data_IF_981650073146
#
_entry.id   IF_981650073146
#
_cell.length_a   1.000
_cell.length_b   1.000
_cell.length_c   1.000
_cell.angle_alpha   90.00
_cell.angle_beta   90.00
_cell.angle_gamma   90.00
#
_symmetry.space_group_name_H-M   'P 1'
#
loop_
_entity.id
_entity.type
_entity.pdbx_description
1 polymer ?
#
# COMPACT_ATOMS: atom_id res chain seq x y z
N UNK A 1 -20.29 16.99 12.51
CA UNK A 1 -19.59 16.99 11.45
C UNK A 1 -18.57 17.46 10.94
N UNK A 2 -17.95 16.94 10.28
CA UNK A 2 -16.75 17.59 9.87
C UNK A 2 -17.51 18.72 8.45
N UNK A 3 -16.87 19.50 8.40
CA UNK A 3 -17.43 21.08 7.32
C UNK A 3 -16.98 20.52 5.81
N UNK A 4 -17.33 20.62 4.70
CA UNK A 4 -16.83 20.53 3.42
C UNK A 4 -16.03 21.40 3.25
N UNK A 5 -15.10 20.49 2.50
CA UNK A 5 -13.60 21.14 2.23
C UNK A 5 -13.23 20.72 0.54
N UNK A 6 -12.78 21.28 -0.57
CA UNK A 6 -12.21 21.17 -1.47
C UNK A 6 -11.02 20.38 -1.91
N UNK A 7 -10.64 18.88 -2.73
CA UNK A 7 -9.44 18.64 -2.85
C UNK A 7 -8.38 19.44 -2.76
N UNK A 8 -8.53 20.63 -3.72
CA UNK A 8 -7.42 21.12 -3.96
C UNK A 8 -7.00 21.48 -2.68
N UNK A 9 -8.23 22.76 -1.76
CA UNK A 9 -7.39 23.06 -0.41
C UNK A 9 -7.13 22.04 0.72
N UNK A 10 -7.35 20.90 0.55
CA UNK A 10 -7.10 19.83 1.04
C UNK A 10 -5.32 19.39 0.72
N UNK A 11 -5.09 19.44 -0.53
CA UNK A 11 -4.20 19.46 -1.32
C UNK A 11 -2.75 20.36 -0.73
N UNK A 12 -3.20 21.87 -0.93
CA UNK A 12 -2.35 22.99 -0.52
C UNK A 12 -2.11 23.14 0.98
N UNK A 13 -3.04 22.52 2.01
CA UNK A 13 -2.53 22.54 3.22
C UNK A 13 -1.98 21.53 3.16
N UNK A 14 -1.71 20.11 3.27
CA UNK A 14 -0.79 19.17 3.17
C UNK A 14 0.72 19.23 2.46
N UNK A 15 0.57 19.81 1.09
CA UNK A 15 1.68 20.54 0.82
C UNK A 15 2.22 21.44 2.12
N UNK A 16 1.85 22.90 2.59
CA UNK A 16 1.92 23.70 3.46
C UNK A 16 2.93 23.05 4.58
N UNK A 17 1.79 21.68 5.40
CA UNK A 17 2.69 21.18 6.27
C UNK A 17 3.75 20.34 5.93
N UNK A 18 3.68 19.34 4.56
CA UNK A 18 4.81 18.11 4.25
C UNK A 18 5.91 18.91 3.22
N UNK A 19 5.72 19.83 2.29
CA UNK A 19 6.28 20.40 1.27
C UNK A 19 6.35 19.51 0.34
N UNK A 20 5.83 18.75 0.35
CA UNK A 20 6.05 17.64 -0.55
C UNK A 20 5.97 17.71 -2.37
N UNK A 21 5.45 18.64 -2.39
CA UNK A 21 5.71 19.42 -3.95
C UNK A 21 7.30 20.24 -4.32
N UNK A 22 7.90 19.86 -3.03
CA UNK A 22 9.65 19.95 -3.69
C UNK A 22 10.26 18.84 -4.04
N UNK A 23 9.49 18.17 -4.09
CA UNK A 23 9.69 16.28 -4.66
C UNK A 23 10.12 16.72 -6.48
N UNK A 24 9.01 17.00 -6.62
CA UNK A 24 8.92 17.49 -7.87
C UNK A 24 10.03 18.42 -8.87
N UNK A 25 10.76 17.69 -9.28
CA UNK A 25 12.66 18.80 -9.70
C UNK A 25 12.19 18.48 -11.37
N UNK A 26 12.44 19.62 -12.20
CA UNK A 26 12.30 19.46 -13.71
C UNK A 26 13.38 18.14 -14.39
N UNK A 27 13.10 17.35 -15.41
CA UNK A 27 13.69 16.45 -15.79
C UNK A 27 15.11 17.05 -16.62
N UNK A 28 15.49 18.20 -16.89
CA UNK A 28 16.38 19.23 -17.20
C UNK A 28 16.69 20.08 -16.06
N UNK A 29 17.30 19.89 -14.92
CA UNK A 29 17.47 20.73 -14.21
C UNK A 29 18.18 22.16 -14.87
N UNK A 30 19.21 21.97 -15.23
CA UNK A 30 19.97 23.07 -15.83
C UNK A 30 19.42 24.19 -17.15
N UNK A 31 18.14 23.21 -17.69
CA UNK A 31 17.76 24.21 -19.04
C UNK A 31 16.31 24.97 -18.20
N UNK A 32 15.35 24.49 -17.33
CA UNK A 32 14.51 24.70 -16.38
C UNK A 32 14.85 26.19 -16.49
N UNK A 33 14.48 27.40 -16.95
CA UNK A 33 13.90 28.63 -16.68
C UNK A 33 13.67 28.98 -15.59
N UNK A 34 12.23 28.34 -15.27
CA UNK A 34 11.41 28.83 -14.04
C UNK A 34 11.06 27.46 -13.33
N UNK A 35 11.18 27.75 -12.05
CA UNK A 35 10.16 26.48 -11.61
C UNK A 35 9.05 26.71 -11.31
N UNK A 36 8.85 25.31 -11.79
CA UNK A 36 7.28 25.12 -11.81
C UNK A 36 6.19 25.57 -10.61
N UNK A 37 4.91 26.09 -11.06
CA UNK A 37 4.14 26.75 -10.65
C UNK A 37 3.61 25.91 -9.55
N UNK A 38 3.25 25.76 -8.27
CA UNK A 38 2.81 25.27 -7.35
C UNK A 38 1.38 24.72 -7.78
N UNK A 39 0.10 25.61 -7.98
CA UNK A 39 -0.76 25.44 -8.32
C UNK A 39 -1.20 24.40 -9.62
N UNK A 40 0.33 25.08 -10.62
CA UNK A 40 0.05 24.47 -11.94
C UNK A 40 0.47 22.65 -11.91
N UNK A 41 1.21 22.35 -10.86
CA UNK A 41 1.88 21.23 -10.28
C UNK A 41 0.42 20.25 -9.53
N UNK A 42 -0.35 20.58 -8.52
CA UNK A 42 -1.27 20.60 -8.01
C UNK A 42 -2.35 20.27 -8.71
N UNK A 43 -2.81 21.11 -9.87
CA UNK A 43 -3.61 20.89 -11.04
C UNK A 43 -3.35 19.56 -11.80
N UNK A 44 -2.37 19.51 -12.79
CA UNK A 44 -1.77 18.31 -13.17
C UNK A 44 -1.96 16.83 -12.36
N UNK A 45 -1.68 16.90 -11.26
CA UNK A 45 -1.31 15.68 -10.61
C UNK A 45 -3.15 15.16 -10.12
N UNK A 46 -3.76 16.41 -9.90
CA UNK A 46 -5.14 15.76 -9.61
C UNK A 46 -5.62 15.48 -10.88
N UNK A 47 -5.98 16.21 -12.40
CA UNK A 47 -5.90 15.47 -13.07
C UNK A 47 -5.51 13.82 -13.64
N UNK A 48 -4.68 13.92 -13.20
CA UNK A 48 -4.04 12.66 -13.71
C UNK A 48 -4.78 11.16 -12.56
N UNK A 49 -4.70 11.83 -11.38
CA UNK A 49 -5.27 10.89 -9.87
C UNK A 49 -6.74 10.42 -10.27
N UNK A 50 -7.21 11.85 -10.89
CA UNK A 50 -9.01 11.92 -11.01
C UNK A 50 -9.76 11.08 -12.13
N UNK A 51 -8.86 10.88 -13.20
CA UNK A 51 -8.68 10.10 -14.62
C UNK A 51 -9.78 11.14 -15.55
N UNK A 52 -9.00 12.60 -15.32
CA UNK A 52 -10.23 13.70 -15.85
C UNK A 52 -8.81 13.76 -17.07
N UNK A 53 -7.50 13.49 -16.83
CA UNK A 53 -6.66 14.24 -18.15
C UNK A 53 -6.59 15.61 -18.34
N UNK A 54 -5.46 15.77 -18.91
CA UNK A 54 -4.81 17.34 -18.63
C UNK A 54 -6.34 18.04 -19.71
N UNK A 55 -7.07 17.47 -20.89
CA UNK A 55 -7.90 18.22 -21.62
C UNK A 55 -9.29 18.38 -21.05
N UNK A 56 -9.68 17.89 -19.96
CA UNK A 56 -11.00 17.88 -19.05
C UNK A 56 -10.39 19.24 -17.61
N UNK A 57 -9.15 18.88 -17.50
CA UNK A 57 -9.25 19.71 -16.65
C UNK A 57 -8.66 21.04 -17.04
N UNK A 58 -8.23 21.30 -18.61
CA UNK A 58 -8.34 22.62 -18.65
C UNK A 58 -9.27 23.37 -19.01
N UNK A 59 -10.34 22.76 -19.21
CA UNK A 59 -11.89 23.08 -19.56
C UNK A 59 -12.29 23.36 -17.82
N UNK A 60 -11.98 22.74 -17.02
CA UNK A 60 -13.23 22.84 -15.65
C UNK A 60 -12.22 23.14 -14.62
N UNK A 61 -11.28 24.18 -15.35
CA UNK A 61 -10.14 24.78 -14.41
C UNK A 61 -9.53 25.99 -15.02
N UNK A 62 -9.00 27.00 -13.91
CA UNK A 62 -8.07 28.37 -14.30
C UNK A 62 -6.82 27.67 -15.06
N UNK A 63 -6.52 26.68 -14.88
CA UNK A 63 -4.83 26.56 -15.39
C UNK A 63 -5.12 25.85 -16.99
N UNK A 64 -4.56 26.85 -17.81
CA UNK A 64 -4.59 26.15 -19.57
C UNK A 64 -3.56 24.99 -19.82
N UNK A 65 -4.09 24.56 -20.96
CA UNK A 65 -3.80 23.07 -20.90
C UNK A 65 -2.16 22.83 -21.41
N UNK A 66 -1.67 23.55 -21.99
CA UNK A 66 -0.02 24.10 -22.32
C UNK A 66 0.27 24.07 -21.27
N UNK A 67 0.08 24.46 -20.09
CA UNK A 67 0.93 24.97 -18.84
C UNK A 67 0.41 23.17 -18.00
N UNK A 68 -0.36 22.51 -17.83
CA UNK A 68 -0.32 21.43 -17.34
C UNK A 68 0.10 20.31 -18.00
N UNK A 69 -0.05 20.45 -19.45
CA UNK A 69 1.04 19.39 -20.36
C UNK A 69 2.98 19.56 -20.20
N UNK A 70 2.81 20.94 -19.97
CA UNK A 70 4.69 21.10 -19.69
C UNK A 70 4.55 20.49 -18.42
N UNK A 71 3.76 21.11 -17.48
CA UNK A 71 3.94 19.97 -16.13
C UNK A 71 3.82 18.59 -16.23
N UNK A 72 3.51 17.97 -16.79
CA UNK A 72 3.15 16.46 -16.73
C UNK A 72 4.62 16.07 -17.42
N UNK A 73 4.77 16.63 -18.39
CA UNK A 73 6.36 16.00 -19.06
C UNK A 73 7.42 16.39 -18.46
N UNK A 74 7.68 17.58 -17.80
CA UNK A 74 8.95 17.61 -17.26
C UNK A 74 8.50 17.32 -15.33
N UNK A 75 7.89 17.37 -15.05
CA UNK A 75 8.04 16.99 -13.11
C UNK A 75 7.30 15.76 -12.76
N UNK A 76 6.21 15.48 -13.89
CA UNK A 76 5.45 13.93 -13.61
C UNK A 76 6.63 12.44 -13.92
N UNK A 77 6.73 11.81 -12.58
CA UNK A 77 7.40 10.60 -13.19
C UNK A 77 7.52 9.84 -12.00
N UNK A 78 7.72 8.27 -12.04
CA UNK A 78 7.68 7.68 -11.43
C UNK A 78 8.65 7.91 -10.05
N UNK A 79 9.85 8.06 -9.95
CA UNK A 79 10.87 8.24 -9.17
C UNK A 79 9.91 10.32 -8.22
N UNK A 80 9.80 11.02 -8.61
CA UNK A 80 9.59 12.00 -8.09
C UNK A 80 7.52 11.64 -7.19
N UNK A 81 6.83 11.21 -8.13
CA UNK A 81 5.93 10.88 -7.46
C UNK A 81 5.95 9.97 -6.29
N UNK A 82 6.97 8.86 -5.98
CA UNK A 82 7.39 7.61 -4.93
C UNK A 82 7.94 8.75 -3.69
N UNK A 83 9.37 9.75 -4.52
CA UNK A 83 9.52 11.06 -2.86
C UNK A 83 8.40 11.51 -2.50
N UNK A 84 7.82 12.06 -3.11
CA UNK A 84 6.58 12.77 -2.78
C UNK A 84 5.61 12.24 -1.74
N UNK A 85 5.32 10.77 -2.13
CA UNK A 85 3.84 10.19 -1.26
C UNK A 85 5.20 9.59 0.00
N UNK A 86 6.29 9.44 -0.04
CA UNK A 86 7.54 9.26 1.52
C UNK A 86 7.44 10.43 1.89
N UNK A 87 7.69 11.52 1.43
CA UNK A 87 7.10 12.83 2.44
C UNK A 87 5.89 12.74 3.58
N UNK A 88 5.14 12.83 2.64
CA UNK A 88 3.61 12.54 3.35
C UNK A 88 3.64 11.61 4.28
N UNK A 89 4.03 10.39 4.04
CA UNK A 89 3.68 8.87 4.49
C UNK A 89 4.67 9.07 5.64
N UNK A 90 5.73 9.80 5.93
CA UNK A 90 6.50 10.40 7.20
C UNK A 90 6.22 11.17 7.83
N UNK A 91 5.48 12.26 6.99
CA UNK A 91 5.23 13.05 7.68
C UNK A 91 3.62 12.73 8.66
N UNK A 92 2.92 11.74 8.25
CA UNK A 92 1.90 10.59 9.57
C UNK A 92 2.59 10.26 10.52
N UNK A 93 3.34 10.09 9.88
CA UNK A 93 4.57 9.10 11.19
C UNK A 93 5.25 9.67 12.41
N UNK A 94 5.14 11.45 12.12
CA UNK A 94 5.18 12.55 13.05
C UNK A 94 4.25 12.66 14.09
N UNK A 95 2.68 12.42 13.50
CA UNK A 95 1.53 12.88 14.06
C UNK A 95 1.01 12.25 15.24
N UNK A 96 0.45 12.76 16.03
CA UNK A 96 0.35 12.75 17.56
C UNK A 96 -0.85 11.52 17.51
N UNK A 97 -1.77 11.02 16.37
CA UNK A 97 -2.21 10.11 16.22
C UNK A 97 -2.06 8.74 15.99
N UNK A 98 -0.62 8.69 15.24
CA UNK A 98 -0.13 7.53 14.64
C UNK A 98 0.29 6.77 15.43
N UNK A 99 0.55 6.36 17.21
CA UNK A 99 0.79 5.49 17.88
C UNK A 99 -0.66 4.61 17.99
N UNK A 100 -1.84 5.23 17.50
CA UNK A 100 -2.51 5.06 17.93
C UNK A 100 -3.46 3.96 17.00
N UNK A 101 -2.69 3.92 15.53
CA UNK A 101 -3.18 3.20 14.77
C UNK A 101 -2.64 1.98 14.67
N UNK A 102 -1.83 1.87 15.67
CA UNK A 102 -1.28 0.42 15.75
C UNK A 102 -2.17 -0.25 17.04
N UNK A 103 -2.44 -1.07 16.69
CA UNK A 103 -3.60 -2.23 17.07
C UNK A 103 -2.53 -3.06 18.53
N UNK A 104 -1.39 -3.07 18.07
CA UNK A 104 -0.22 -4.00 18.81
C UNK A 104 0.46 -2.54 19.08
N UNK A 105 1.22 -2.51 20.23
CA UNK A 105 2.15 -1.36 20.80
C UNK A 105 3.57 -1.84 20.05
N UNK A 106 4.15 -3.31 19.61
CA UNK A 106 5.03 -3.63 19.82
C UNK A 106 5.09 -3.94 17.57
N UNK A 107 4.25 -4.08 17.21
CA UNK A 107 4.32 -4.90 15.58
C UNK A 107 3.23 -3.39 14.81
N UNK A 108 4.13 -3.42 13.84
CA UNK A 108 3.89 -2.79 12.73
C UNK A 108 3.17 -3.31 11.93
N UNK A 109 1.58 -3.15 11.40
CA UNK A 109 1.11 -4.42 10.16
C UNK A 109 1.47 -3.20 8.97
N UNK A 110 1.47 -4.30 7.89
CA UNK A 110 1.44 -4.06 6.69
C UNK A 110 0.72 -5.07 5.86
N UNK A 111 -0.51 -4.37 5.29
CA UNK A 111 -1.11 -5.52 4.26
C UNK A 111 -0.98 -5.11 2.46
N UNK A 112 -0.97 -5.82 2.25
CA UNK A 112 -0.52 -6.34 0.87
C UNK A 112 -2.39 -6.92 0.08
N UNK A 113 -2.48 -6.60 -0.96
CA UNK A 113 -3.17 -6.79 -2.14
C UNK A 113 -3.46 -6.00 -2.81
N UNK A 114 -4.13 -6.56 -4.13
CA UNK A 114 -3.90 -6.10 -5.49
C UNK A 114 -5.63 -5.45 -5.56
N UNK A 115 -5.42 -4.07 -5.92
CA UNK A 115 -6.83 -3.36 -6.75
C UNK A 115 -7.20 -3.59 -8.45
N UNK A 116 -8.74 -4.16 -8.59
CA UNK A 116 -8.34 -4.27 -9.98
C UNK A 116 -9.19 -2.78 -10.33
N UNK A 117 -8.23 -2.43 -11.39
CA UNK A 117 -9.02 -1.04 -12.45
C UNK A 117 -9.24 -1.36 -14.21
N UNK A 118 -10.13 -0.64 -14.31
CA UNK A 118 -10.02 -1.02 -16.18
C UNK A 118 -8.87 -0.19 -16.75
N UNK A 119 -8.59 -0.21 -17.94
CA UNK A 119 -7.89 0.75 -18.66
C UNK A 119 -8.86 1.41 -19.80
N UNK A 120 -8.61 2.54 -19.84
CA UNK A 120 -9.64 3.33 -21.36
C UNK A 120 -8.55 2.57 -22.61
N UNK A 121 -6.94 2.62 -22.82
CA UNK A 121 -6.55 2.50 -23.57
C UNK A 121 -5.27 1.17 -23.54
N UNK A 122 -5.73 -0.23 -23.60
CA UNK A 122 -4.91 -1.11 -23.20
C UNK A 122 -3.53 -1.37 -23.76
N UNK A 123 -2.75 -1.71 -22.65
CA UNK A 123 -1.02 -1.06 -22.84
C UNK A 123 -0.59 -2.62 -22.66
N UNK A 124 0.76 -3.37 -23.06
CA UNK A 124 1.22 -4.41 -22.59
C UNK A 124 0.60 -5.11 -21.40
N UNK A 125 0.79 -4.04 -20.48
CA UNK A 125 0.37 -4.74 -18.43
C UNK A 125 -0.64 -5.18 -18.64
N UNK A 126 -2.33 -4.65 -19.75
CA UNK A 126 -2.87 -4.31 -19.47
C UNK A 126 -3.67 -5.73 -19.92
N UNK A 127 -4.38 -6.66 -19.30
CA UNK A 127 -5.19 -8.02 -19.52
C UNK A 127 -6.71 -8.19 -19.30
N UNK A 128 -7.29 -9.13 -20.19
CA UNK A 128 -8.63 -9.64 -20.19
C UNK A 128 -8.81 -10.20 -18.59
N UNK A 129 -9.74 -10.01 -18.41
CA UNK A 129 -10.60 -11.00 -17.51
C UNK A 129 -12.14 -10.15 -17.07
N UNK A 130 -12.78 -11.70 -18.04
CA UNK A 130 -14.83 -12.06 -17.76
C UNK A 130 -14.98 -11.34 -16.71
N UNK A 131 -13.95 -11.76 -15.35
CA UNK A 131 -14.94 -10.96 -14.21
C UNK A 131 -14.84 -10.52 -13.77
N UNK A 132 -13.81 -9.40 -13.68
CA UNK A 132 -12.91 -8.29 -13.31
C UNK A 132 -13.63 -7.35 -14.41
N UNK A 133 -13.39 -7.26 -15.46
CA UNK A 133 -13.40 -6.38 -16.64
C UNK A 133 -14.57 -6.13 -17.70
N UNK A 134 -15.22 -7.48 -17.61
CA UNK A 134 -16.45 -8.30 -18.79
C UNK A 134 -15.51 -8.37 -20.03
N UNK A 135 -16.09 -7.26 -21.14
CA UNK A 135 -15.02 -7.31 -22.38
C UNK A 135 -14.23 -6.76 -22.42
N UNK A 136 -13.98 -5.26 -21.45
CA UNK A 136 -12.62 -4.81 -20.95
C UNK A 136 -10.83 -5.72 -21.02
N UNK A 137 -10.34 -4.59 -20.55
CA UNK A 137 -8.49 -5.16 -19.81
C UNK A 137 -8.49 -4.33 -18.93
N UNK A 138 -7.72 -4.59 -18.20
CA UNK A 138 -7.56 -3.83 -16.78
C UNK A 138 -6.03 -4.46 -16.29
N UNK A 139 -6.12 -3.45 -15.23
CA UNK A 139 -4.58 -3.79 -14.36
C UNK A 139 -4.64 -3.92 -12.83
N UNK A 140 -4.16 -4.07 -12.22
CA UNK A 140 -3.73 -4.44 -10.95
C UNK A 140 -3.40 -3.68 -10.15
N UNK A 141 -3.21 -2.67 -9.47
CA UNK A 141 -3.17 -1.50 -8.70
C UNK A 141 -2.43 -2.46 -7.16
N UNK A 142 -1.42 -3.14 -7.58
CA UNK A 142 -0.94 -3.60 -5.90
C UNK A 142 -0.62 -2.89 -4.94
N UNK A 143 -0.74 -3.11 -3.50
CA UNK A 143 -0.61 -2.11 -2.87
C UNK A 143 -0.13 -2.77 -1.77
N UNK A 144 1.13 -1.91 -1.11
CA UNK A 144 1.85 -1.81 0.68
C UNK A 144 0.73 -0.98 1.23
N UNK A 145 -0.22 -0.85 2.38
CA UNK A 145 -0.30 -0.61 3.17
C UNK A 145 0.14 -0.74 4.70
N UNK A 146 0.75 0.20 5.14
CA UNK A 146 0.85 0.35 6.92
C UNK A 146 -0.13 1.07 7.63
N UNK A 147 -0.56 0.64 8.63
CA UNK A 147 -1.43 0.96 9.42
C UNK A 147 -3.25 1.58 8.21
N UNK A 148 -3.04 2.77 7.81
CA UNK A 148 -3.75 3.34 6.62
C UNK A 148 -3.47 4.24 5.95
N UNK A 149 -1.61 4.24 5.67
CA UNK A 149 -1.19 4.89 5.06
C UNK A 149 -0.59 4.09 3.91
N UNK A 150 -0.73 4.18 2.75
CA UNK A 150 -0.22 3.53 1.59
C UNK A 150 1.21 4.13 1.24
N UNK A 151 2.16 3.19 1.88
CA UNK A 151 3.59 2.89 1.91
C UNK A 151 3.85 3.54 0.53
N UNK A 152 3.43 1.98 -0.41
CA UNK A 152 4.45 1.51 -1.52
C UNK A 152 2.98 1.32 -2.41
N UNK A 153 3.37 0.95 -4.17
CA UNK A 153 1.86 0.59 -4.36
C UNK A 153 3.08 0.69 -6.54
N UNK A 154 2.43 -0.68 -7.24
CA UNK A 154 2.61 -0.35 -8.60
C UNK A 154 1.75 -1.30 -9.38
N UNK A 155 1.54 -1.12 -10.70
CA UNK A 155 1.03 -1.89 -11.23
C UNK A 155 1.47 -3.35 -11.88
N UNK A 156 0.90 -4.43 -11.74
CA UNK A 156 0.88 -5.50 -12.54
C UNK A 156 -0.40 -6.09 -13.45
N UNK A 157 0.03 -6.84 -14.04
CA UNK A 157 -0.85 -7.73 -14.88
C UNK A 157 -1.84 -8.39 -14.39
N UNK A 158 -3.23 -8.59 -14.72
CA UNK A 158 -4.31 -9.40 -13.86
C UNK A 158 -3.64 -10.64 -14.26
N UNK A 159 -3.03 -11.41 -15.04
CA UNK A 159 -2.79 -12.41 -14.44
C UNK A 159 -1.40 -13.09 -14.06
N UNK A 160 -0.82 -11.60 -13.32
CA UNK A 160 0.35 -12.22 -12.72
C UNK A 160 0.08 -12.52 -10.82
N UNK A 161 0.72 -12.83 -10.77
CA UNK A 161 0.40 -13.99 -9.74
C UNK A 161 1.39 -13.24 -8.15
N UNK A 162 0.01 -12.26 -7.66
CA UNK A 162 0.23 -11.48 -6.38
C UNK A 162 1.13 -11.97 -5.31
N UNK A 163 1.27 -13.32 -4.73
CA UNK A 163 2.08 -14.05 -4.14
C UNK A 163 3.46 -13.41 -4.26
N UNK A 164 4.04 -13.64 -6.15
CA UNK A 164 5.46 -13.30 -6.24
C UNK A 164 5.76 -12.15 -5.65
N UNK A 165 4.82 -10.57 -5.64
CA UNK A 165 5.31 -9.53 -5.27
C UNK A 165 4.94 -9.13 -4.00
N UNK A 166 4.93 -9.73 -3.11
CA UNK A 166 4.72 -9.91 -1.31
C UNK A 166 6.21 -8.87 -1.05
N UNK A 167 7.33 -9.79 -1.10
CA UNK A 167 8.61 -9.58 -0.78
C UNK A 167 9.02 -8.13 -1.56
N UNK A 168 8.77 -8.15 -2.81
CA UNK A 168 9.11 -7.02 -3.76
C UNK A 168 8.79 -5.57 -3.21
N UNK A 169 7.27 -6.06 -2.79
CA UNK A 169 6.59 -4.50 -2.57
C UNK A 169 7.24 -4.15 -1.31
N UNK A 170 7.42 -4.68 -0.14
CA UNK A 170 8.15 -4.17 1.00
C UNK A 170 9.48 -4.17 0.60
N UNK A 171 10.12 -4.67 0.02
CA UNK A 171 11.38 -4.49 0.50
C UNK A 171 11.95 -3.19 -0.46
N UNK A 172 11.15 -2.85 -1.81
CA UNK A 172 11.21 -1.32 -2.21
C UNK A 172 10.82 -0.56 -1.38
N UNK A 173 9.90 -0.27 -0.77
CA UNK A 173 9.56 0.93 0.38
C UNK A 173 10.57 1.48 0.84
N UNK A 174 10.64 2.81 0.48
CA UNK A 174 11.55 4.15 0.37
C UNK A 174 11.15 4.91 2.37
N UNK A 175 9.83 5.24 2.55
CA UNK A 175 9.19 5.64 3.55
C UNK A 175 9.76 5.09 5.02
N UNK A 176 9.88 5.93 5.47
CA UNK A 176 10.63 5.53 7.13
C UNK A 176 9.70 4.58 7.85
N UNK A 177 8.25 4.50 7.68
CA UNK A 177 7.58 3.48 7.93
C UNK A 177 7.83 2.05 7.66
N UNK A 178 8.64 1.41 9.21
CA UNK A 178 8.96 -0.26 8.45
C UNK A 178 8.28 -1.10 8.85
N UNK A 179 6.94 -1.64 8.77
CA UNK A 179 6.35 -2.87 9.05
C UNK A 179 7.11 -4.11 9.63
N UNK A 180 6.72 -4.83 10.46
CA UNK A 180 7.71 -5.71 10.78
C UNK A 180 6.95 -7.05 10.87
N UNK A 181 5.41 -6.94 10.25
CA UNK A 181 4.73 -8.17 9.65
C UNK A 181 4.07 -7.76 8.93
N UNK A 182 4.11 -8.24 7.82
CA UNK A 182 3.25 -8.15 6.44
C UNK A 182 1.95 -9.32 6.12
N UNK A 183 0.57 -8.98 6.04
CA UNK A 183 -0.76 -9.78 6.04
C UNK A 183 -0.83 -9.43 4.67
N UNK A 184 -1.87 -10.53 4.17
CA UNK A 184 -2.32 -10.82 3.00
C UNK A 184 -3.38 -11.66 2.88
N UNK A 185 -4.06 -11.56 1.81
CA UNK A 185 -4.91 -12.71 1.95
C UNK A 185 -4.64 -14.58 1.16
N UNK A 186 -5.37 -14.80 0.75
CA UNK A 186 -4.74 -16.12 0.57
C UNK A 186 -4.19 -16.62 -1.05
N UNK A 187 -4.07 -15.09 -1.93
CA UNK A 187 -3.64 -14.62 -2.69
C UNK A 187 -2.22 -14.08 -2.79
N UNK A 188 -1.89 -13.76 -1.56
CA UNK A 188 -0.34 -13.79 -1.18
C UNK A 188 0.31 -14.94 -0.68
N UNK A 189 -0.14 -16.14 -0.76
CA UNK A 189 0.26 -17.36 0.08
C UNK A 189 1.17 -17.61 -1.40
N UNK A 190 2.53 -17.90 -1.27
CA UNK A 190 3.27 -19.31 -2.09
C UNK A 190 3.99 -20.18 -1.23
N UNK A 191 4.86 -20.70 -1.89
CA UNK A 191 5.56 -21.82 -1.33
C UNK A 191 7.07 -21.22 -0.85
N UNK A 192 7.37 -20.09 -0.93
CA UNK A 192 7.61 -19.74 -0.54
C UNK A 192 8.30 -17.94 0.75
N UNK A 193 7.18 -17.27 0.56
CA UNK A 193 6.92 -16.22 1.76
C UNK A 193 7.58 -16.10 2.69
N UNK A 194 6.53 -17.06 3.25
CA UNK A 194 7.46 -17.39 5.01
C UNK A 194 8.82 -17.64 4.71
N UNK A 195 9.56 -18.51 3.87
CA UNK A 195 11.23 -18.15 4.12
C UNK A 195 11.70 -17.35 3.89
N UNK A 196 11.10 -16.28 2.95
CA UNK A 196 11.70 -15.30 2.39
C UNK A 196 11.40 -14.40 2.79
N UNK A 197 10.47 -14.03 3.51
CA UNK A 197 10.38 -12.43 4.67
C UNK A 197 10.77 -12.88 5.91
N UNK A 198 10.83 -14.25 6.16
CA UNK A 198 11.75 -14.67 7.59
C UNK A 198 13.28 -14.49 7.23
N UNK A 199 13.93 -14.83 6.52
CA UNK A 199 15.60 -14.79 6.39
C UNK A 199 15.91 -12.84 6.36
N UNK A 200 14.65 -11.81 6.06
CA UNK A 200 14.56 -10.69 6.28
C UNK A 200 14.64 -10.18 7.26
N UNK A 201 14.04 -10.54 8.37
CA UNK A 201 13.64 -10.47 9.76
C UNK A 201 12.28 -9.76 9.39
N UNK A 202 11.36 -10.60 8.83
CA UNK A 202 9.55 -9.87 8.79
C UNK A 202 8.71 -11.49 9.00
N UNK A 203 7.90 -11.11 9.58
CA UNK A 203 6.74 -12.07 10.03
C UNK A 203 6.18 -12.07 8.75
N UNK A 204 5.50 -13.10 7.71
CA UNK A 204 4.40 -13.08 6.79
C UNK A 204 3.19 -13.60 7.62
N UNK A 205 1.98 -12.85 8.13
CA UNK A 205 1.06 -13.24 8.91
C UNK A 205 -0.65 -13.32 7.74
N UNK A 206 -0.40 -14.01 6.78
CA UNK A 206 -1.39 -13.73 5.96
C UNK A 206 -2.82 -14.33 6.53
N UNK A 207 -4.40 -13.93 6.21
CA UNK A 207 -5.43 -14.46 6.62
C UNK A 207 -5.97 -15.50 6.18
N UNK A 208 -5.86 -16.60 6.97
CA UNK A 208 -6.41 -18.05 6.43
C UNK A 208 -8.12 -18.22 6.22
N UNK A 209 -8.49 -18.27 5.18
CA UNK A 209 -9.92 -18.49 4.88
C UNK A 209 -10.40 -19.80 5.34
N UNK A 210 -9.50 -21.09 5.39
CA UNK A 210 -9.99 -22.55 5.01
C UNK A 210 -8.93 -23.04 6.50
N UNK A 211 -9.42 -22.92 7.64
CA UNK A 211 -8.19 -23.40 9.02
C UNK A 211 -7.93 -24.88 8.24
N UNK A 212 -8.93 -25.86 8.54
CA UNK A 212 -8.63 -27.44 8.05
C UNK A 212 -7.81 -27.39 6.55
N UNK A 213 -8.12 -26.91 5.92
CA UNK A 213 -7.14 -26.71 4.95
C UNK A 213 -5.50 -26.25 5.03
N UNK A 214 -5.44 -25.42 6.25
CA UNK A 214 -4.12 -25.05 6.77
C UNK A 214 -3.16 -25.85 7.84
N UNK A 215 -4.39 -27.06 8.21
CA UNK A 215 -3.96 -28.28 8.86
C UNK A 215 -3.49 -29.31 8.12
N UNK A 216 -3.30 -29.49 6.50
CA UNK A 216 -2.89 -29.84 6.33
C UNK A 216 -1.77 -29.97 5.49
N UNK A 217 -0.90 -28.33 5.87
CA UNK A 217 0.02 -28.21 5.48
C UNK A 217 1.37 -28.23 6.79
N UNK A 218 0.37 -28.28 7.76
CA UNK A 218 1.42 -28.57 8.99
C UNK A 218 2.37 -29.73 8.95
N UNK A 219 3.57 -29.15 9.30
CA UNK A 219 4.82 -30.39 9.43
C UNK A 219 5.74 -30.43 10.69
N UNK A 220 6.29 -30.86 10.90
CA UNK A 220 6.95 -31.15 12.26
C UNK A 220 8.80 -31.12 12.29
N UNK A 221 9.39 -31.21 12.66
CA UNK A 221 11.24 -31.10 13.22
C UNK A 221 10.94 -32.80 13.08
N UNK A 222 10.53 -33.15 14.24
CA UNK A 222 10.62 -34.89 14.85
C UNK A 222 10.29 -35.68 14.18
N UNK A 223 9.94 -37.13 14.34
CA UNK A 223 8.83 -37.61 14.16
C UNK A 223 7.44 -37.54 14.32
N UNK A 224 6.41 -37.72 13.33
CA UNK A 224 5.47 -37.66 13.26
C UNK A 224 4.46 -38.15 14.47
N UNK A 225 4.99 -39.23 14.51
CA UNK A 225 4.33 -40.29 15.77
C UNK A 225 4.64 -40.35 16.88
N UNK A 226 5.67 -39.10 17.38
CA UNK A 226 5.39 -38.40 18.89
C UNK A 226 4.32 -37.22 19.34
N UNK A 227 3.39 -37.13 18.12
CA UNK A 227 2.52 -36.10 18.31
C UNK A 227 1.08 -37.06 17.96
N UNK A 228 0.88 -38.14 18.25
CA UNK A 228 -0.43 -39.26 18.10
C UNK A 228 -1.22 -38.36 19.09
N UNK A 229 -0.54 -38.42 20.54
CA UNK A 229 -1.76 -37.86 21.49
C UNK A 229 -1.82 -36.32 21.65
N UNK A 230 -1.65 -35.42 20.24
CA UNK A 230 -1.93 -34.26 20.43
C UNK A 230 -3.06 -33.46 19.36
N UNK A 231 -3.91 -33.14 19.80
CA UNK A 231 -5.42 -32.54 19.05
C UNK A 231 -4.94 -32.46 17.39
N UNK A 232 -3.83 -31.72 17.42
CA UNK A 232 -3.12 -31.28 15.90
C UNK A 232 -2.26 -32.00 16.15
N UNK A 233 -2.33 -32.49 14.40
CA UNK A 233 -1.10 -33.35 14.29
C UNK A 233 -0.57 -32.98 13.03
N UNK A 234 0.60 -33.21 13.00
CA UNK A 234 1.75 -32.95 11.74
C UNK A 234 1.54 -33.97 10.72
N UNK A 235 1.27 -33.38 9.22
CA UNK A 235 1.49 -34.18 8.37
C UNK A 235 2.34 -34.70 7.95
N UNK A 236 3.66 -34.35 8.25
CA UNK A 236 4.72 -34.92 7.88
C UNK A 236 6.81 -34.15 8.71
N UNK A 237 7.33 -34.77 8.25
CA UNK A 237 8.71 -33.92 8.87
C UNK A 237 9.54 -33.11 7.86
N UNK A 238 9.98 -32.47 8.28
CA UNK A 238 10.43 -31.49 7.72
C UNK A 238 11.90 -32.03 7.47
N UNK A 239 12.47 -31.95 6.51
CA UNK A 239 13.93 -32.22 6.51
C UNK A 239 14.89 -31.05 6.26
N UNK A 240 15.09 -31.16 7.92
CA UNK A 240 16.33 -30.23 8.35
C UNK A 240 17.74 -30.95 7.82
N UNK A 241 17.90 -31.74 7.81
CA UNK A 241 19.87 -31.97 6.88
C UNK A 241 19.49 -31.46 5.40
N UNK A 242 18.36 -31.43 4.77
CA UNK A 242 18.96 -31.16 3.59
C UNK A 242 18.93 -29.44 3.87
N UNK A 243 18.03 -28.80 4.75
CA UNK A 243 18.25 -27.45 4.74
C UNK A 243 19.57 -26.73 5.02
N UNK A 244 20.27 -27.76 5.99
CA UNK A 244 21.22 -27.33 6.73
C UNK A 244 22.43 -28.05 5.85
N UNK A 245 22.21 -28.68 4.63
CA UNK A 245 23.37 -29.26 3.70
C UNK A 245 23.16 -27.84 2.59
N UNK A 246 22.06 -27.67 2.01
CA UNK A 246 22.26 -26.11 1.05
C UNK A 246 22.24 -24.80 1.60
N UNK A 247 22.26 -24.98 2.90
CA UNK A 247 22.37 -23.29 3.40
C UNK A 247 22.98 -22.62 2.62
N UNK A 248 24.69 -22.78 1.93
CA UNK A 248 25.55 -22.05 1.48
C UNK A 248 24.44 -21.41 0.00
N UNK A 249 23.44 -22.25 -0.47
CA UNK A 249 23.35 -21.78 -1.94
C UNK A 249 22.19 -20.79 -1.21
N UNK A 250 21.21 -21.29 0.00
CA UNK A 250 20.14 -20.42 0.47
C UNK A 250 21.05 -19.07 0.45
N UNK A 251 22.06 -19.04 1.15
CA UNK A 251 22.41 -17.65 1.80
C UNK A 251 23.37 -16.47 0.55
N UNK A 252 23.71 -17.65 -0.92
CA UNK A 252 23.55 -16.84 -2.23
C UNK A 252 22.00 -16.18 -2.88
N UNK A 253 21.18 -16.86 -2.46
CA UNK A 253 20.07 -16.58 -2.56
C UNK A 253 19.33 -15.20 -2.47
N UNK A 254 19.45 -15.35 -0.85
CA UNK A 254 19.05 -14.10 -0.19
C UNK A 254 20.22 -13.14 -0.09
N UNK A 255 21.60 -13.18 -0.45
CA UNK A 255 22.36 -12.23 -0.86
C UNK A 255 22.07 -11.97 -2.26
N UNK A 256 21.76 -12.33 -3.02
CA UNK A 256 21.00 -11.79 -4.56
C UNK A 256 19.45 -11.37 -4.23
N UNK A 257 18.74 -11.39 -3.58
CA UNK A 257 17.89 -10.51 -3.46
C UNK A 257 17.86 -9.29 -2.38
N UNK A 258 18.97 -9.21 -1.41
CA UNK A 258 19.48 -8.62 -0.19
C UNK A 258 20.15 -7.15 -1.81
N UNK A 259 20.84 -7.59 -2.28
CA UNK A 259 21.68 -6.51 -3.50
C UNK A 259 20.43 -6.15 -4.43
N UNK A 260 19.26 -6.86 -4.33
CA UNK A 260 18.37 -6.14 -5.53
C UNK A 260 18.60 -6.52 -7.16
N UNK A 261 19.55 -7.64 -7.14
CA UNK A 261 19.93 -8.12 -8.45
C UNK A 261 18.83 -8.87 -9.29
N UNK A 262 17.89 -9.56 -8.21
CA UNK A 262 16.72 -10.14 -8.84
C UNK A 262 15.54 -9.75 -8.15
N UNK A 263 13.91 -10.26 -8.58
CA UNK A 263 13.24 -9.57 -8.07
C UNK A 263 12.68 -10.99 -7.26
N UNK A 264 11.99 -11.15 -6.53
CA UNK A 264 11.09 -12.29 -6.05
C UNK A 264 10.90 -13.44 -7.11
N UNK A 265 9.75 -12.13 -7.69
CA UNK A 265 8.80 -13.38 -8.67
C UNK A 265 9.57 -13.64 -9.75
N UNK A 266 10.80 -13.14 -10.21
CA UNK A 266 11.77 -14.18 -11.09
C UNK A 266 12.56 -15.03 -9.55
N UNK A 267 13.00 -14.84 -8.76
CA UNK A 267 13.83 -15.94 -8.05
C UNK A 267 12.48 -17.66 -8.11
N UNK A 268 11.17 -17.13 -8.08
CA UNK A 268 9.99 -18.14 -7.69
C UNK A 268 9.93 -18.45 -9.07
N UNK A 269 9.75 -18.10 -10.12
CA UNK A 269 9.74 -18.63 -11.47
C UNK A 269 11.11 -19.58 -12.00
N UNK A 270 12.66 -18.83 -11.34
CA UNK A 270 13.25 -19.67 -11.59
C UNK A 270 13.59 -20.88 -11.05
N UNK A 271 13.47 -21.08 -9.90
CA UNK A 271 13.18 -21.88 -9.25
C UNK A 271 12.02 -23.17 -9.61
N UNK A 272 10.95 -22.66 -10.06
CA UNK A 272 10.11 -23.48 -10.47
C UNK A 272 10.52 -24.20 -11.86
N UNK A 273 11.32 -24.09 -12.67
CA UNK A 273 11.93 -23.95 -13.85
C UNK A 273 12.76 -25.15 -13.42
N UNK A 274 13.28 -25.77 -12.09
CA UNK A 274 14.92 -26.53 -11.62
C UNK A 274 13.49 -28.12 -11.43
N UNK A 275 13.71 -29.04 -11.59
CA UNK A 275 13.21 -30.45 -11.46
C UNK A 275 12.50 -30.47 -9.92
N UNK A 276 11.76 -30.98 -9.48
CA UNK A 276 11.46 -31.54 -8.08
C UNK A 276 12.42 -31.64 -7.41
N UNK A 277 13.18 -32.62 -8.13
CA UNK A 277 14.70 -33.13 -7.25
C UNK A 277 15.64 -32.58 -7.27
N UNK A 278 15.59 -30.83 -7.40
CA UNK A 278 16.75 -30.00 -6.99
C UNK A 278 16.54 -29.89 -6.03
N UNK A 279 18.03 -30.14 -5.02
CA UNK A 279 18.37 -30.00 -3.48
C UNK A 279 17.99 -28.82 -2.94
N UNK A 280 18.09 -27.81 -3.86
CA UNK A 280 18.20 -26.19 -3.50
C UNK A 280 17.10 -26.11 -3.41
N UNK A 281 16.09 -26.25 -4.52
CA UNK A 281 15.01 -25.71 -4.33
C UNK A 281 13.55 -26.33 -3.60
N UNK A 282 14.29 -28.22 -3.11
CA UNK A 282 14.01 -28.36 -1.52
C UNK A 282 13.79 -28.13 -0.66
N UNK A 283 15.33 -27.92 -0.58
CA UNK A 283 15.63 -26.84 0.53
C UNK A 283 14.86 -25.75 1.20
N UNK A 284 14.83 -24.97 -0.12
CA UNK A 284 13.86 -23.63 0.49
C UNK A 284 12.58 -23.82 0.89
N UNK A 285 11.87 -24.87 0.13
CA UNK A 285 10.10 -25.39 0.16
C UNK A 285 9.88 -25.91 2.00
N UNK A 286 11.26 -26.89 2.57
CA UNK A 286 11.29 -27.29 3.92
C UNK A 286 11.35 -26.42 4.37
N UNK A 287 12.29 -25.26 4.36
CA UNK A 287 12.42 -24.48 5.31
C UNK A 287 11.29 -23.21 5.07
N UNK A 288 9.98 -23.12 4.38
CA UNK A 288 8.89 -22.51 3.78
C UNK A 288 7.91 -23.40 4.88
N UNK A 289 7.92 -24.56 4.64
CA UNK A 289 7.31 -25.20 5.71
C UNK A 289 7.43 -25.13 7.00
N UNK A 290 8.80 -25.12 7.40
CA UNK A 290 9.03 -24.56 8.96
C UNK A 290 8.33 -23.35 9.39
N UNK A 291 8.60 -22.62 8.48
CA UNK A 291 8.22 -21.15 8.91
C UNK A 291 6.64 -21.04 8.99
N UNK A 292 6.09 -21.54 8.15
CA UNK A 292 4.77 -21.72 8.08
C UNK A 292 3.89 -22.81 8.82
N UNK A 293 4.55 -23.56 9.65
CA UNK A 293 3.75 -24.28 10.25
C UNK A 293 3.92 -23.64 11.67
N UNK A 294 5.33 -23.20 12.23
CA UNK A 294 4.61 -22.22 13.21
C UNK A 294 3.40 -21.30 13.35
N UNK A 295 3.70 -20.45 12.17
CA UNK A 295 2.94 -19.08 11.89
C UNK A 295 1.45 -20.19 12.29
N UNK A 296 1.43 -20.94 12.01
CA UNK A 296 -0.30 -21.94 11.71
C UNK A 296 -0.52 -22.31 12.99
N UNK A 297 0.45 -22.38 13.73
CA UNK A 297 0.16 -22.98 15.24
C UNK A 297 -0.06 -21.85 16.22
N UNK A 298 0.78 -20.77 15.77
CA UNK A 298 0.38 -19.74 16.44
C UNK A 298 -0.90 -18.71 15.81
N UNK A 299 -1.24 -18.93 14.84
CA UNK A 299 -2.38 -18.55 14.21
C UNK A 299 -3.26 -19.20 14.85
N UNK A 300 -3.80 -20.46 15.20
CA UNK A 300 -4.58 -21.53 16.02
C UNK A 300 -4.43 -21.13 17.79
N UNK A 301 -3.24 -21.07 18.22
CA UNK A 301 -3.17 -20.41 19.80
C UNK A 301 -3.69 -19.25 20.00
N UNK A 302 -4.02 -18.47 18.97
CA UNK A 302 -3.80 -16.93 19.41
C UNK A 302 -5.21 -16.19 19.02
N UNK A 303 -6.74 -16.13 19.27
CA UNK A 303 -7.41 -15.52 18.83
C UNK A 303 -7.08 -13.84 18.25
N UNK A 304 -5.97 -13.50 19.03
CA UNK A 304 -5.88 -11.99 19.20
C UNK A 304 -5.08 -11.59 17.78
N UNK A 305 -4.16 -12.42 17.39
CA UNK A 305 -3.38 -12.82 16.15
C UNK A 305 -4.41 -12.55 14.94
N UNK A 306 -5.45 -13.61 15.01
CA UNK A 306 -6.35 -13.98 14.04
C UNK A 306 -6.96 -12.25 14.01
N UNK A 307 -7.54 -11.66 14.98
CA UNK A 307 -8.01 -10.18 14.59
C UNK A 307 -7.31 -9.53 14.43
N UNK A 308 -6.37 -9.12 14.81
CA UNK A 308 -4.97 -8.43 14.20
C UNK A 308 -4.58 -8.74 12.94
N UNK A 309 -4.31 -9.68 12.07
CA UNK A 309 -4.36 -9.90 10.62
C UNK A 309 -5.69 -9.72 10.06
N UNK A 310 -6.72 -9.83 10.31
CA UNK A 310 -8.78 -9.13 10.18
C UNK A 310 -8.61 -7.79 10.09
N UNK A 311 -8.00 -6.90 10.81
CA UNK A 311 -7.84 -5.18 11.34
C UNK A 311 -7.34 -4.74 10.22
N UNK A 312 -5.95 -5.66 9.87
CA UNK A 312 -5.21 -4.87 8.80
C UNK A 312 -5.77 -5.07 7.30
N UNK A 313 -6.41 -6.25 7.61
CA UNK A 313 -6.98 -6.31 5.51
C UNK A 313 -8.09 -5.45 5.75
N UNK A 314 -8.58 -4.63 6.85
CA UNK A 314 -10.43 -4.44 7.07
C UNK A 314 -9.47 -2.69 6.52
N UNK A 315 -8.53 -2.41 6.97
CA UNK A 315 -8.06 -1.44 6.86
C UNK A 315 -7.23 -1.15 5.01
N UNK A 316 -6.97 -2.18 4.41
CA UNK A 316 -7.03 -1.73 3.11
C UNK A 316 -7.95 -2.01 2.49
N UNK A 317 -9.01 -2.28 2.49
CA UNK A 317 -10.59 -2.21 1.78
C UNK A 317 -11.18 -0.99 2.22
N UNK A 318 -11.00 0.06 3.20
CA UNK A 318 -10.82 1.14 3.21
C UNK A 318 -10.30 2.24 2.44
N UNK A 319 -9.08 1.50 2.32
CA UNK A 319 -8.36 2.35 1.33
C UNK A 319 -8.79 2.47 -0.03
N UNK A 320 -9.00 1.14 -0.76
CA UNK A 320 -9.57 0.85 -1.36
C UNK A 320 -10.65 1.65 -2.15
N UNK A 321 -11.53 1.53 -0.94
CA UNK A 321 -12.73 2.21 -1.07
C UNK A 321 -12.40 3.98 -1.65
N UNK A 322 -11.62 4.30 -1.22
CA UNK A 322 -10.79 6.01 -1.16
C UNK A 322 -10.48 5.74 -2.65
N UNK A 323 -9.44 4.89 -2.64
CA UNK A 323 -8.44 4.95 -4.06
C UNK A 323 -9.92 5.12 -5.28
N UNK A 324 -11.31 4.16 -5.06
CA UNK A 324 -12.66 3.99 -6.33
C UNK A 324 -12.67 4.88 -6.01
N UNK A 325 -13.02 5.77 -5.19
CA UNK A 325 -13.90 6.83 -5.33
C UNK A 325 -12.85 8.29 -6.01
N UNK A 326 -11.90 7.66 -5.74
CA UNK A 326 -11.11 9.10 -6.62
C UNK A 326 -10.84 8.85 -7.59
N UNK A 327 -10.51 7.67 -8.26
CA UNK A 327 -11.03 7.02 -9.56
C UNK A 327 -12.69 7.64 -10.44
N UNK A 328 -13.69 7.35 -9.84
CA UNK A 328 -14.53 7.32 -10.48
C UNK A 328 -14.86 9.15 -10.62
N UNK A 329 -14.33 9.71 -10.04
CA UNK A 329 -14.46 11.30 -10.28
C UNK A 329 -14.35 11.58 -11.76
N UNK A 330 -13.67 11.07 -12.97
CA UNK A 330 -13.92 11.00 -14.02
C UNK A 330 -14.98 9.66 -14.23
N UNK A 331 -16.36 9.33 -14.19
CA UNK A 331 -17.35 8.46 -14.54
C UNK A 331 -16.68 7.06 -14.30
N UNK A 332 -15.65 6.67 -14.14
CA UNK A 332 -15.45 5.46 -14.10
C UNK A 332 -14.17 4.69 -13.24
N UNK A 333 -14.26 3.66 -12.77
CA UNK A 333 -13.17 2.91 -12.15
C UNK A 333 -11.62 2.79 -13.10
N UNK A 334 -11.21 3.59 -13.74
CA UNK A 334 -10.27 3.31 -14.63
C UNK A 334 -9.23 3.91 -14.55
N UNK A 335 -8.06 3.87 -14.87
CA UNK A 335 -6.43 4.20 -15.44
C UNK A 335 -6.82 4.88 -16.55
N UNK A 336 -6.05 6.13 -16.51
CA UNK A 336 -5.45 7.10 -17.62
C UNK A 336 -4.33 6.93 -18.30
N UNK A 337 -4.11 7.21 -19.40
CA UNK A 337 -2.77 6.75 -19.89
C UNK A 337 -2.94 5.78 -21.42
N UNK A 338 -2.00 6.30 -22.49
CA UNK A 338 -1.51 5.35 -23.77
C UNK A 338 -0.40 4.35 -23.49
N UNK A 339 0.02 4.41 -22.54
CA UNK A 339 1.73 3.42 -22.28
C UNK A 339 1.90 2.92 -20.55
N UNK A 340 2.51 2.04 -20.02
CA UNK A 340 2.42 1.49 -19.14
C UNK A 340 2.86 2.20 -18.50
N UNK A 341 3.93 3.61 -18.62
CA UNK A 341 4.23 4.59 -17.82
C UNK A 341 3.21 5.71 -17.20
N UNK A 342 2.45 6.12 -18.22
CA UNK A 342 1.69 6.88 -17.90
C UNK A 342 0.72 6.09 -17.07
N UNK A 343 -0.23 5.29 -17.36
CA UNK A 343 -0.86 4.35 -16.14
C UNK A 343 -0.35 4.41 -15.00
N UNK A 344 1.32 4.10 -14.66
CA UNK A 344 1.88 4.14 -13.51
C UNK A 344 1.72 5.25 -12.97
N UNK A 345 1.95 6.37 -13.83
CA UNK A 345 2.53 8.13 -13.51
C UNK A 345 0.43 8.04 -12.53
N UNK A 346 -0.61 7.13 -13.48
CA UNK A 346 -1.86 8.01 -12.93
C UNK A 346 -2.38 7.72 -11.83
N UNK A 347 -1.96 6.21 -11.54
CA UNK A 347 -2.04 5.32 -10.66
C UNK A 347 -1.25 5.91 -9.02
N UNK A 348 0.17 6.68 -9.33
CA UNK A 348 1.28 6.64 -8.28
C UNK A 348 -0.04 8.38 -7.97
N UNK A 349 -0.22 9.47 -8.68
CA UNK A 349 -1.13 10.55 -8.78
C UNK A 349 -2.40 10.17 -7.41
N UNK A 350 -2.80 9.57 -8.25
CA UNK A 350 -4.44 8.99 -7.33
C UNK A 350 -3.53 8.26 -5.99
N UNK A 351 -2.75 7.81 -5.65
CA UNK A 351 -1.79 7.28 -4.47
C UNK A 351 -1.56 8.36 -3.62
N UNK A 352 -0.94 9.23 -4.00
CA UNK A 352 -0.82 10.75 -3.80
C UNK A 352 -1.52 11.59 -3.12
N UNK A 353 -3.14 11.76 -3.97
CA UNK A 353 -4.14 12.16 -3.60
C UNK A 353 -4.86 11.31 -2.09
N UNK A 354 -4.22 10.40 -2.30
CA UNK A 354 -4.88 9.33 -1.05
C UNK A 354 -4.23 9.55 -0.15
N UNK A 355 -3.25 9.76 0.13
CA UNK A 355 -2.36 10.37 1.16
C UNK A 355 -2.18 11.71 1.67
N UNK A 356 -2.72 12.96 0.43
CA UNK A 356 -3.11 14.16 0.98
C UNK A 356 -4.11 13.73 1.94
N UNK A 357 -5.05 13.35 1.64
CA UNK A 357 -6.69 13.05 2.37
C UNK A 357 -6.39 12.50 3.37
N UNK A 358 -5.64 11.29 3.69
CA UNK A 358 -4.85 10.54 5.13
C UNK A 358 -4.25 11.66 5.84
N UNK A 359 -3.68 12.17 5.22
CA UNK A 359 -2.94 12.97 6.13
C UNK A 359 -3.65 14.17 6.49
N UNK A 360 -4.59 14.93 6.05
CA UNK A 360 -5.11 16.23 6.22
C UNK A 360 -6.43 15.68 7.55
N UNK A 361 -6.76 14.38 7.50
CA UNK A 361 -7.49 13.57 8.66
C UNK A 361 -6.76 12.65 9.77
N UNK A 362 -5.90 12.59 9.50
CA UNK A 362 -4.84 12.67 10.63
C UNK A 362 -3.92 13.82 11.80
N UNK A 363 -4.18 14.67 11.18
CA UNK A 363 -4.13 15.51 11.17
C UNK A 363 -5.36 16.35 12.23
N UNK A 364 -6.19 16.00 11.72
CA UNK A 364 -7.83 16.48 12.60
C UNK A 364 -7.39 15.88 13.77
N UNK A 365 -7.57 14.41 13.65
CA UNK A 365 -7.63 13.03 14.52
C UNK A 365 -6.51 14.01 15.98
N UNK A 366 -5.17 14.25 15.22
CA UNK A 366 -4.09 14.56 16.03
C UNK A 366 -4.43 15.49 16.81
N UNK A 367 -5.09 16.58 16.42
CA UNK A 367 -5.62 17.65 17.42
C UNK A 367 -6.03 17.46 18.03
N UNK A 368 -7.38 16.33 17.96
CA UNK A 368 -8.26 15.74 18.58
C UNK A 368 -7.92 15.53 19.92
N UNK A 369 -6.54 14.22 19.57
CA UNK A 369 -6.14 13.47 20.38
C UNK A 369 -5.71 14.04 21.75
N UNK A 370 -4.56 15.33 21.25
CA UNK A 370 -4.39 16.33 22.09
C UNK A 370 -5.04 17.28 22.77
N UNK A 371 -6.32 17.57 22.43
CA UNK A 371 -7.05 17.98 23.02
C UNK A 371 -7.81 17.45 23.85
N UNK A 372 -8.05 16.38 24.28
CA UNK A 372 -8.63 14.68 25.09
C UNK A 372 -7.50 14.43 25.75
N UNK A 373 -6.71 14.57 25.81
CA UNK A 373 -5.62 13.91 26.56
C UNK A 373 -5.03 14.90 27.45
N UNK A 374 -5.13 16.21 27.38
CA UNK A 374 -4.78 17.48 28.40
C UNK A 374 -6.65 17.57 28.72
N UNK A 375 -7.42 17.40 28.52
CA UNK A 375 -9.16 16.63 29.23
C UNK A 375 -9.00 16.14 29.92
N UNK A 376 -7.80 15.14 30.01
CA UNK A 376 -7.95 13.63 30.53
C UNK A 376 -9.28 12.62 30.28
N UNK A 377 -10.12 13.14 29.31
CA UNK A 377 -11.26 12.08 28.34
C UNK A 377 -10.44 11.32 28.10
N UNK A 378 -10.77 9.89 28.48
CA UNK A 378 -10.42 8.39 28.16
C UNK A 378 -11.37 7.78 27.09
N UNK A 379 -12.44 7.88 27.79
CA UNK A 379 -13.56 7.51 26.25
C UNK A 379 -13.64 8.28 24.78
N UNK A 380 -13.58 9.48 25.11
CA UNK A 380 -13.58 10.46 23.93
C UNK A 380 -12.21 9.59 23.32
N UNK A 381 -11.10 9.53 23.51
CA UNK A 381 -9.67 8.87 23.03
C UNK A 381 -9.75 7.46 22.27
N UNK A 382 -10.55 6.69 23.23
CA UNK A 382 -11.64 5.67 22.92
C UNK A 382 -12.35 5.17 21.38
N UNK A 383 -12.99 6.29 21.56
CA UNK A 383 -13.68 6.89 20.03
C UNK A 383 -12.93 7.16 18.70
N UNK A 384 -11.83 8.06 19.18
CA UNK A 384 -11.17 8.96 18.06
C UNK A 384 -10.26 7.74 17.32
N UNK A 385 -9.62 6.36 18.46
CA UNK A 385 -8.97 5.90 17.63
C UNK A 385 -9.57 4.34 16.61
N UNK A 386 -11.09 4.54 17.01
CA UNK A 386 -11.59 3.74 15.87
C UNK A 386 -11.88 4.53 14.54
N UNK A 387 -11.81 5.84 14.89
CA UNK A 387 -12.04 6.46 13.46
C UNK A 387 -10.83 6.25 12.43
N UNK A 388 -11.48 5.92 10.79
CA UNK A 388 -10.58 5.47 9.95
C UNK A 388 -10.20 6.99 9.69
N UNK A 389 -9.09 7.20 8.77
CA UNK A 389 -8.35 8.93 8.53
C UNK A 389 -8.72 8.36 7.02
N UNK A 390 -8.98 7.01 6.53
CA UNK A 390 -9.32 7.26 5.12
C UNK A 390 -10.53 7.44 4.36
N UNK A 391 -11.06 8.31 5.56
CA UNK A 391 -12.82 8.63 5.04
C UNK A 391 -12.34 10.16 4.19
N UNK A 392 -13.74 10.02 3.02
CA UNK A 392 -13.19 11.36 2.54
C UNK A 392 -14.32 11.55 2.11
N UNK A 393 -15.62 11.52 2.60
CA UNK A 393 -17.14 12.07 2.50
C UNK A 393 -17.66 13.20 2.31
N UNK A 394 -16.25 14.08 3.55
CA UNK A 394 -16.20 15.59 3.56
C UNK A 394 -15.42 16.32 2.92
N UNK A 395 -14.76 15.71 2.29
CA UNK A 395 -14.18 16.15 0.48
C UNK A 395 -14.64 16.19 -0.22
N UNK A 396 -14.62 17.31 -1.25
CA UNK A 396 -15.41 17.64 -2.36
C UNK A 396 -14.39 17.34 -3.71
N UNK A 397 -14.31 15.73 -3.91
CA UNK A 397 -13.78 15.10 -5.10
C UNK A 397 -13.85 15.66 -6.67
N UNK A 398 -15.29 16.68 -6.91
CA UNK A 398 -15.52 16.45 -8.00
C UNK A 398 -16.40 18.03 -8.05
N UNK A 399 -16.09 19.01 -8.68
CA UNK A 399 -16.72 20.19 -8.78
C UNK A 399 -16.23 21.18 -9.86
N UNK A 400 -16.05 22.40 -10.42
CA UNK A 400 -15.26 23.79 -10.70
C UNK A 400 -14.35 24.01 -9.84
N UNK A 401 -12.76 23.43 -10.37
CA UNK A 401 -11.44 23.51 -9.99
C UNK A 401 -11.26 25.23 -9.97
N UNK A 402 -10.43 26.24 -8.61
CA UNK A 402 -9.72 27.04 -8.46
C UNK A 402 -8.64 27.09 -7.96
N UNK A 403 -7.64 26.50 -9.25
CA UNK A 403 -5.96 26.33 -8.15
C UNK A 403 -5.87 27.39 -8.17
N UNK A 404 -5.72 29.13 -8.76
CA UNK A 404 -5.23 30.34 -8.42
C UNK A 404 -6.21 30.97 -7.64
N UNK A 405 -6.22 30.47 -6.49
CA UNK A 405 -7.09 31.41 -5.00
C UNK A 405 -6.64 31.77 -4.22
N UNK A 406 -6.75 33.07 -3.64
CA UNK A 406 -6.56 33.33 -2.55
C UNK A 406 -6.54 32.41 -0.88
N UNK A 407 -5.97 31.88 -1.14
CA UNK A 407 -5.50 31.32 0.39
C UNK A 407 -6.37 31.15 1.14
N UNK A 408 -7.37 30.33 0.81
CA UNK A 408 -8.34 29.59 2.06
C UNK A 408 -7.35 28.68 2.77
N UNK A 409 -7.00 29.20 3.62
CA UNK A 409 -6.07 28.60 4.65
C UNK A 409 -6.70 27.60 5.89
N UNK A 410 -6.71 26.37 5.81
CA UNK A 410 -7.60 25.40 6.41
C UNK A 410 -6.89 25.79 7.95
N UNK A 411 -7.56 26.49 8.65
CA UNK A 411 -7.47 26.19 10.14
C UNK A 411 -7.94 25.26 10.86
N UNK A 412 -7.16 24.21 11.01
CA UNK A 412 -7.64 22.69 11.95
C UNK A 412 -8.11 23.03 13.35
N UNK A 413 -7.58 24.47 14.16
CA UNK A 413 -8.01 24.05 15.39
C UNK A 413 -9.42 24.68 15.65
N UNK A 414 -9.99 25.79 14.24
CA UNK A 414 -11.50 25.88 14.10
C UNK A 414 -12.33 24.98 13.77
N UNK A 415 -11.80 24.37 13.39
CA UNK A 415 -12.45 22.61 12.88
C UNK A 415 -12.57 22.20 14.16
N UNK A 416 -11.68 21.93 14.95
CA UNK A 416 -11.28 21.04 15.94
C UNK A 416 -12.29 21.92 17.18
N UNK A 417 -12.39 23.24 17.31
CA UNK A 417 -13.38 23.55 17.88
C UNK A 417 -14.92 23.44 18.06
N UNK A 418 -15.37 23.41 16.48
CA UNK A 418 -16.26 23.02 16.70
C UNK A 418 -16.95 21.31 16.35
N UNK A 419 -16.05 20.52 16.98
CA UNK A 419 -16.15 19.19 17.46
C UNK A 419 -16.06 18.83 18.67
N UNK A 420 -17.41 18.67 19.16
CA UNK A 420 -17.58 17.64 20.38
C UNK A 420 -18.13 16.21 20.28
N UNK A 421 -16.90 15.58 20.98
CA UNK A 421 -17.26 13.98 20.84
C UNK A 421 -17.93 13.75 22.20
N UNK A 422 -19.33 13.69 22.23
CA UNK A 422 -19.86 13.25 23.16
C UNK A 422 -19.69 11.51 24.17
#
# INVERSE_FOLDING_TARGET
KLPFCDVADVFRFVNDECKFLSAFTPMQPRYAKKVADADSLMAVIIAQAMNHGNHVMARTSDIPYHVLDSGYQQYLRQATLHAANDCISNAIATLPIFPYYSFDLETLYGAVDGQKFSVERPTVKARYSRKYFGRGKGVVAYTLLCNHIPLNGYLIGAHDYEAHHVFDIWYRNTSDIMPTAITGDMHSVNKANFAILHWFGRRFEPRFTDLNAQLKELYCADDPAQYQACLIRPVGKIDCDLIHREKPNIDRIVATLGLKEMTQGTLIRKLCTYTTTNPTRRAIFEFDKLIRSIYTLRYLRDPQLERNVHRSQNRLESYHQLRSAIAQVGGKKELTGRTDIEIEISNQCARLIANTIIFYNSAILSRLVTKYEAAGNSKALALITKISPAAWRHILLNGHYTFQSSGKTIDLDAIVAGLELE
#
